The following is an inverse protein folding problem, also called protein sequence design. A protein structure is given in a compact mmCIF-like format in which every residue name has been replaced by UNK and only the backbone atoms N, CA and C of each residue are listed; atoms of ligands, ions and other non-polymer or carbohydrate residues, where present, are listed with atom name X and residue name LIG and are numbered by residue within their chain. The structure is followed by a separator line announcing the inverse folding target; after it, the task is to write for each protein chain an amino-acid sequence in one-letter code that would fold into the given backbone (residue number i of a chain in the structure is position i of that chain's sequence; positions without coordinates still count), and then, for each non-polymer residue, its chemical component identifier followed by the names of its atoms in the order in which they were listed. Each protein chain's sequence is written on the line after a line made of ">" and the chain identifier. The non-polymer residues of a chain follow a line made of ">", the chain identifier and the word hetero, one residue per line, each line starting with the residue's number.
data_IF_777835193584
#
_entry.id   IF_777835193584
#
_cell.length_a   1.000
_cell.length_b   1.000
_cell.length_c   1.000
_cell.angle_alpha   90.00
_cell.angle_beta   90.00
_cell.angle_gamma   90.00
#
_symmetry.space_group_name_H-M   'P 1'
#
loop_
_entity.id
_entity.type
_entity.pdbx_description
1 polymer ?
#
# COMPACT_ATOMS: atom_id res chain seq x y z
N UNK A 1 10.02 -14.03 -10.03
CA UNK A 1 10.91 -13.08 -10.85
C UNK A 1 10.07 -11.37 -10.00
N UNK A 2 10.78 -10.84 -10.45
CA UNK A 2 10.24 -9.29 -9.83
C UNK A 2 9.89 -8.83 -11.08
N UNK A 3 8.44 -8.00 -10.46
CA UNK A 3 8.18 -7.49 -12.11
C UNK A 3 8.72 -6.53 -13.06
N UNK A 4 9.05 -6.65 -14.42
CA UNK A 4 9.66 -5.85 -15.29
C UNK A 4 11.17 -6.23 -15.04
N UNK A 5 11.36 -7.54 -14.55
CA UNK A 5 13.15 -8.02 -14.64
C UNK A 5 14.31 -6.97 -13.83
N UNK A 6 15.07 -6.99 -14.78
CA UNK A 6 16.16 -6.39 -13.63
C UNK A 6 15.86 -4.74 -13.48
N UNK A 7 15.03 -4.39 -14.41
CA UNK A 7 14.02 -3.28 -13.40
C UNK A 7 14.20 -3.42 -12.01
N UNK A 8 12.98 -4.08 -12.30
CA UNK A 8 12.14 -4.17 -10.68
C UNK A 8 13.12 -5.12 -9.72
N UNK A 9 14.23 -5.92 -10.08
CA UNK A 9 15.19 -6.18 -8.85
C UNK A 9 15.90 -4.89 -8.55
N UNK A 10 15.79 -3.78 -9.30
CA UNK A 10 16.98 -2.39 -8.66
C UNK A 10 15.99 -1.86 -8.07
N UNK A 11 14.65 -2.10 -8.38
CA UNK A 11 13.10 -1.46 -7.73
C UNK A 11 13.26 -1.83 -6.06
N UNK A 12 13.19 -3.21 -6.25
CA UNK A 12 13.40 -3.53 -4.81
C UNK A 12 14.37 -3.63 -4.21
N UNK A 13 15.60 -3.53 -4.59
CA UNK A 13 16.95 -3.20 -3.65
C UNK A 13 17.26 -1.88 -3.06
N UNK A 14 16.19 -0.60 -3.99
CA UNK A 14 16.52 0.72 -3.59
C UNK A 14 15.60 0.90 -2.56
N UNK A 15 14.40 -0.04 -2.14
CA UNK A 15 13.00 -0.25 -1.27
C UNK A 15 13.99 -0.70 -0.36
N UNK A 16 14.48 -2.14 -0.12
CA UNK A 16 15.01 -2.65 0.98
C UNK A 16 16.17 -1.67 1.49
N UNK A 17 17.36 -0.93 0.97
CA UNK A 17 17.86 -0.05 1.40
C UNK A 17 17.44 1.06 2.27
N UNK A 18 16.50 1.94 1.69
CA UNK A 18 15.60 3.10 2.00
C UNK A 18 14.91 2.47 3.39
N UNK A 19 14.00 1.81 2.93
CA UNK A 19 13.04 1.41 4.09
C UNK A 19 13.37 0.47 5.34
N UNK A 20 14.49 -0.39 5.12
CA UNK A 20 15.06 -1.17 6.24
C UNK A 20 16.29 -0.96 6.75
N UNK A 21 17.30 -0.93 5.51
CA UNK A 21 18.48 -0.47 5.95
C UNK A 21 19.14 0.43 6.71
N UNK A 22 18.27 1.70 6.41
CA UNK A 22 18.26 3.05 6.89
C UNK A 22 17.46 2.95 8.29
N UNK A 23 16.72 2.21 8.87
CA UNK A 23 15.73 1.87 9.66
C UNK A 23 16.95 1.47 10.84
N UNK A 24 17.16 0.31 10.61
CA UNK A 24 17.86 -0.74 10.94
C UNK A 24 17.26 -2.07 11.19
N UNK A 25 16.10 -1.85 10.72
CA UNK A 25 15.18 -2.91 10.66
C UNK A 25 15.79 -4.68 9.94
N UNK A 26 14.69 -5.71 9.94
CA UNK A 26 15.67 -6.76 9.81
C UNK A 26 15.29 -6.74 7.84
N UNK A 27 16.30 -7.29 7.34
CA UNK A 27 16.14 -7.32 5.92
C UNK A 27 15.37 -8.27 5.60
N UNK A 28 14.64 -8.73 4.37
CA UNK A 28 13.76 -9.51 3.77
C UNK A 28 14.26 -10.99 4.32
N UNK A 29 15.40 -11.30 3.87
CA UNK A 29 15.94 -12.47 4.03
C UNK A 29 16.25 -12.96 5.46
N UNK A 30 16.33 -12.06 6.52
CA UNK A 30 16.28 -11.88 7.86
C UNK A 30 15.19 -12.05 8.40
N UNK A 31 13.63 -11.40 8.00
CA UNK A 31 12.30 -11.37 8.39
C UNK A 31 11.83 -12.81 8.46
N UNK A 32 11.43 -13.23 9.92
CA UNK A 32 10.60 -14.10 10.38
C UNK A 32 9.15 -14.43 9.39
N UNK A 33 8.90 -15.33 8.70
CA UNK A 33 7.31 -15.54 8.15
C UNK A 33 6.66 -14.63 8.46
N UNK A 34 5.52 -13.83 7.91
CA UNK A 34 4.24 -13.08 8.09
C UNK A 34 3.23 -14.52 9.07
N UNK A 35 3.34 -15.86 8.31
CA UNK A 35 2.47 -16.21 8.67
C UNK A 35 2.76 -17.35 9.85
N UNK A 36 4.02 -17.18 11.01
CA UNK A 36 4.00 -17.76 11.65
C UNK A 36 2.54 -17.94 12.83
N UNK A 37 1.62 -18.94 13.16
CA UNK A 37 0.86 -18.49 14.05
C UNK A 37 1.63 -18.38 15.41
N UNK A 38 2.32 -18.51 15.97
CA UNK A 38 3.23 -17.64 17.22
C UNK A 38 3.51 -16.36 16.10
N UNK A 39 2.96 -15.78 17.20
CA UNK A 39 2.84 -14.00 16.92
C UNK A 39 4.24 -13.51 16.63
N UNK A 40 4.84 -13.60 15.40
CA UNK A 40 5.93 -13.34 14.92
C UNK A 40 5.81 -11.37 15.46
N UNK A 41 7.18 -10.79 15.89
CA UNK A 41 7.01 -9.54 15.53
C UNK A 41 8.49 -8.99 14.84
N UNK A 42 8.12 -9.04 13.29
CA UNK A 42 8.95 -8.99 12.16
C UNK A 42 9.64 -7.34 12.08
N UNK A 43 10.72 -7.38 12.83
CA UNK A 43 11.17 -5.89 12.85
C UNK A 43 10.99 -5.55 11.11
N UNK A 44 9.84 -5.06 10.78
CA UNK A 44 10.21 -4.17 9.86
C UNK A 44 10.58 -2.84 9.53
N UNK A 45 10.93 -2.44 8.07
CA UNK A 45 11.05 -1.19 8.18
C UNK A 45 10.23 -0.45 7.05
N UNK A 46 9.82 1.24 7.69
CA UNK A 46 9.08 1.62 6.34
C UNK A 46 9.83 2.98 6.28
N UNK A 47 9.52 3.49 5.17
CA UNK A 47 10.13 4.92 4.58
C UNK A 47 8.81 5.61 4.49
N UNK A 48 9.04 6.88 4.80
CA UNK A 48 7.64 7.73 4.75
C UNK A 48 8.45 8.99 3.94
N UNK A 49 8.09 9.75 3.03
CA UNK A 49 8.77 10.94 2.14
C UNK A 49 7.60 11.40 2.10
N UNK A 50 7.57 13.17 2.34
CA UNK A 50 6.41 14.25 2.36
C UNK A 50 7.24 15.35 1.33
N UNK A 51 6.60 15.63 0.82
CA UNK A 51 7.50 16.53 -0.32
C UNK A 51 6.11 17.97 -0.27
N UNK A 52 6.58 18.68 0.32
CA UNK A 52 5.81 20.31 0.19
C UNK A 52 5.48 20.44 -1.18
N UNK A 53 4.56 20.72 -2.09
CA UNK A 53 4.05 21.22 -3.62
C UNK A 53 4.56 22.50 -3.51
N UNK A 54 4.40 23.16 -2.66
CA UNK A 54 4.38 24.75 -2.50
C UNK A 54 5.36 25.57 -3.19
N UNK A 55 6.60 24.96 -3.10
CA UNK A 55 8.05 25.94 -3.63
C UNK A 55 7.81 26.55 -4.86
N UNK A 56 7.20 25.85 -5.48
CA UNK A 56 7.39 26.51 -7.17
C UNK A 56 6.39 27.88 -6.61
N UNK A 57 5.60 27.87 -6.03
CA UNK A 57 4.61 28.67 -5.98
C UNK A 57 3.21 28.15 -5.51
N UNK A 58 1.48 28.91 -5.17
CA UNK A 58 0.65 28.54 -4.80
C UNK A 58 -0.17 28.17 -6.01
N UNK A 59 -0.72 26.18 -5.95
CA UNK A 59 -1.43 26.39 -7.00
C UNK A 59 -0.98 25.68 -8.08
N UNK A 60 0.94 25.78 -8.44
CA UNK A 60 1.03 25.59 -9.59
C UNK A 60 1.13 23.90 -9.81
N UNK A 61 1.71 22.81 -8.62
CA UNK A 61 1.41 21.73 -8.49
C UNK A 61 0.34 21.28 -8.94
N UNK A 62 -1.00 22.03 -8.27
CA UNK A 62 -2.36 20.85 -8.14
C UNK A 62 -2.06 21.58 -9.62
N UNK A 63 -2.40 22.40 -10.32
CA UNK A 63 -2.95 22.94 -12.15
C UNK A 63 -2.18 21.70 -12.83
N UNK A 64 -1.03 21.52 -12.62
CA UNK A 64 -0.09 20.74 -13.85
C UNK A 64 -0.45 19.26 -13.32
N UNK A 65 -0.63 19.13 -12.15
CA UNK A 65 -1.18 17.78 -11.79
C UNK A 65 -2.44 17.64 -12.37
N UNK A 66 -3.29 18.31 -12.20
CA UNK A 66 -4.78 17.84 -13.69
C UNK A 66 -5.21 18.17 -14.54
N UNK A 67 -3.89 18.91 -15.42
CA UNK A 67 -3.81 19.24 -16.75
C UNK A 67 -3.22 17.41 -17.48
N UNK A 68 -2.30 16.88 -16.17
CA UNK A 68 -1.69 15.74 -16.83
C UNK A 68 -2.83 14.04 -16.35
N UNK A 69 -3.38 14.63 -15.52
CA UNK A 69 -5.03 13.64 -15.22
C UNK A 69 -5.85 13.83 -16.25
N UNK A 70 -5.94 15.34 -16.79
CA UNK A 70 -7.08 15.55 -17.73
C UNK A 70 -6.48 14.79 -19.44
N UNK A 71 -5.27 14.66 -19.27
CA UNK A 71 -4.62 14.32 -20.83
C UNK A 71 -4.84 12.88 -20.56
N UNK A 72 -4.35 12.28 -19.34
CA UNK A 72 -4.65 10.54 -19.47
C UNK A 72 -6.07 10.11 -19.62
N UNK A 73 -6.85 11.05 -19.06
CA UNK A 73 -8.28 10.70 -18.87
C UNK A 73 -8.56 10.66 -20.61
N UNK A 74 -8.25 11.37 -21.24
CA UNK A 74 -8.74 11.69 -22.89
C UNK A 74 -8.69 10.64 -23.79
N UNK A 75 -7.93 9.38 -23.24
CA UNK A 75 -7.50 8.36 -23.82
C UNK A 75 -8.83 7.12 -23.59
N UNK A 76 -9.30 6.68 -23.62
CA UNK A 76 -10.69 5.96 -23.78
C UNK A 76 -10.11 4.24 -22.99
N UNK A 77 -9.14 4.04 -22.97
CA UNK A 77 -8.53 3.51 -22.54
C UNK A 77 -7.55 3.41 -20.86
N UNK A 78 -7.19 4.48 -20.85
CA UNK A 78 -6.23 4.85 -19.94
C UNK A 78 -7.52 4.54 -18.50
N UNK A 79 -6.82 3.83 -17.49
CA UNK A 79 -7.10 3.86 -16.16
C UNK A 79 -6.30 4.63 -15.16
N UNK A 80 -6.81 5.64 -14.56
CA UNK A 80 -6.21 6.27 -13.53
C UNK A 80 -5.81 5.62 -12.01
N UNK A 81 -3.76 5.40 -11.80
CA UNK A 81 -3.71 4.50 -10.47
C UNK A 81 -4.71 5.11 -9.21
N UNK A 82 -5.47 4.47 -9.20
CA UNK A 82 -6.20 4.28 -7.65
C UNK A 82 -7.50 4.09 -7.66
N UNK A 83 -8.15 4.63 -9.41
CA UNK A 83 -9.36 5.16 -9.46
C UNK A 83 -10.39 4.31 -9.19
N UNK A 84 -9.91 2.32 -9.16
CA UNK A 84 -10.90 1.69 -8.92
C UNK A 84 -10.85 1.54 -6.91
N UNK A 85 -10.04 1.93 -6.07
CA UNK A 85 -9.83 1.80 -5.08
C UNK A 85 -10.61 2.85 -4.32
N UNK A 86 -10.59 4.25 -5.03
CA UNK A 86 -11.77 5.09 -4.90
C UNK A 86 -13.09 4.49 -5.25
N UNK A 87 -13.80 4.13 -6.06
CA UNK A 87 -14.94 3.47 -6.43
C UNK A 87 -15.36 2.77 -5.26
N UNK A 88 -14.55 1.86 -5.29
CA UNK A 88 -14.70 0.42 -4.30
C UNK A 88 -15.25 1.11 -3.15
N UNK A 89 -13.99 1.90 -2.31
CA UNK A 89 -14.21 2.80 -1.02
C UNK A 89 -15.72 3.28 -1.03
N UNK A 90 -16.18 4.22 -1.90
CA UNK A 90 -17.00 4.96 -1.59
C UNK A 90 -18.47 3.99 -1.89
N UNK A 91 -18.53 2.98 -2.69
CA UNK A 91 -19.15 1.73 -2.84
C UNK A 91 -19.79 1.05 -1.35
N UNK A 92 -18.39 0.58 -0.58
CA UNK A 92 -18.56 -0.03 0.88
C UNK A 92 -18.49 1.12 1.71
N UNK A 93 -18.77 2.65 1.83
CA UNK A 93 -18.78 3.30 2.57
C UNK A 93 -20.70 3.47 2.57
N UNK A 94 -21.39 3.26 1.74
CA UNK A 94 -22.81 3.56 1.55
C UNK A 94 -23.81 1.80 1.75
N UNK A 95 -23.09 0.83 1.25
CA UNK A 95 -23.40 -0.34 0.77
C UNK A 95 -22.06 -1.27 2.23
N UNK A 96 -21.77 -1.18 2.70
CA UNK A 96 -20.96 -2.03 4.01
C UNK A 96 -19.94 -2.59 2.96
N UNK A 97 -18.92 -3.25 3.61
CA UNK A 97 -17.93 -4.53 3.12
C UNK A 97 -18.20 -5.61 2.96
N UNK A 98 -18.28 -6.29 1.38
CA UNK A 98 -18.47 -7.55 1.15
C UNK A 98 -17.46 -8.33 1.78
N UNK A 99 -17.32 -9.39 2.61
CA UNK A 99 -16.91 -9.74 3.52
C UNK A 99 -16.94 -11.33 3.70
N UNK A 100 -15.92 -12.83 3.05
CA UNK A 100 -16.34 -14.21 2.91
C UNK A 100 -17.12 -14.48 4.63
N UNK A 101 -18.59 -15.49 4.21
CA UNK A 101 -18.77 -15.71 5.83
C UNK A 101 -18.19 -16.53 6.21
N UNK A 102 -16.62 -17.39 5.63
CA UNK A 102 -15.88 -17.76 6.61
C UNK A 102 -14.87 -16.89 7.37
N UNK A 103 -14.21 -15.95 6.77
CA UNK A 103 -13.92 -14.83 7.83
C UNK A 103 -14.47 -14.04 8.53
N UNK A 104 -16.03 -13.47 8.48
CA UNK A 104 -16.67 -12.64 9.21
C UNK A 104 -16.81 -14.22 10.21
N UNK A 105 -16.72 -15.30 10.28
CA UNK A 105 -17.13 -16.29 11.09
C UNK A 105 -15.84 -16.10 12.50
N UNK A 106 -14.64 -16.12 11.67
CA UNK A 106 -13.43 -16.02 12.54
C UNK A 106 -13.24 -14.93 12.48
N UNK A 107 -14.10 -13.71 12.83
CA UNK A 107 -13.41 -12.25 13.17
C UNK A 107 -14.46 -12.50 14.76
N UNK A 108 -15.50 -13.16 14.50
CA UNK A 108 -16.60 -13.45 15.51
C UNK A 108 -16.01 -14.30 16.31
N UNK A 109 -15.47 -15.45 16.12
CA UNK A 109 -14.56 -16.37 16.82
C UNK A 109 -13.76 -15.61 18.15
N UNK A 110 -12.64 -14.78 17.40
CA UNK A 110 -11.62 -14.38 17.84
C UNK A 110 -12.11 -13.13 19.11
N UNK A 111 -12.99 -12.56 18.55
CA UNK A 111 -13.67 -11.34 19.71
C UNK A 111 -14.51 -12.24 20.71
N UNK A 112 -14.99 -13.54 20.25
CA UNK A 112 -15.49 -14.28 21.85
C UNK A 112 -14.27 -15.02 22.59
N UNK A 113 -13.55 -14.94 22.37
CA UNK A 113 -12.17 -16.00 22.46
C UNK A 113 -11.64 -15.20 23.17
N UNK A 114 -11.92 -13.67 23.14
CA UNK A 114 -10.67 -12.20 23.86
C UNK A 114 -9.26 -12.42 23.32
N UNK A 115 -8.95 -12.57 22.22
CA UNK A 115 -7.72 -12.80 21.11
C UNK A 115 -6.59 -13.50 22.46
N UNK A 116 -6.69 -14.38 22.87
CA UNK A 116 -5.75 -14.36 24.54
C UNK A 116 -4.98 -15.95 24.19
N UNK A 117 -4.76 -16.44 22.44
CA UNK A 117 -3.40 -17.26 22.32
C UNK A 117 -2.31 -16.51 21.60
#
# INVERSE_FOLDING_TARGET
>A
VPLGGDKGSLLALIIELLAVGLSGSQYSYEADSFFSMKGNKPRLGQLIITIDPGLPGKGIYRNRMLDLINTFASDAGVRLPGQRRFTVRQKAMKLGVAVNEAVLQEIQNGIQSGWNN
#
